data_IF_588159048333
#
_entry.id   IF_588159048333
#
_cell.length_a   1.000
_cell.length_b   1.000
_cell.length_c   1.000
_cell.angle_alpha   90.00
_cell.angle_beta   90.00
_cell.angle_gamma   90.00
#
_symmetry.space_group_name_H-M   'P 1'
#
loop_
_entity.id
_entity.type
_entity.pdbx_description
1 polymer ?
#
# COMPACT_ATOMS: atom_id res chain seq x y z
N UNK A 1 17.95 -6.87 23.81
CA UNK A 1 15.99 -6.85 23.63
C UNK A 1 16.00 -6.87 21.99
N UNK A 2 15.27 -8.12 21.90
CA UNK A 2 14.26 -8.35 20.86
C UNK A 2 13.48 -6.93 20.87
N UNK A 3 13.32 -6.49 19.57
CA UNK A 3 11.77 -5.97 19.57
C UNK A 3 10.34 -6.34 19.59
N UNK A 4 9.93 -5.78 20.22
CA UNK A 4 8.77 -6.24 20.44
C UNK A 4 7.81 -6.33 19.12
N UNK A 5 7.06 -6.88 18.76
CA UNK A 5 6.03 -7.18 17.02
C UNK A 5 5.16 -5.96 17.70
N UNK A 6 5.01 -5.53 16.43
CA UNK A 6 3.90 -3.92 16.62
C UNK A 6 3.01 -4.60 15.21
N UNK A 7 1.87 -4.88 15.05
CA UNK A 7 0.75 -4.99 13.98
C UNK A 7 0.27 -4.16 13.23
N UNK A 8 0.46 -3.99 12.06
CA UNK A 8 0.43 -2.88 10.98
C UNK A 8 -0.98 -3.39 10.33
N UNK A 9 -1.56 -4.42 10.52
CA UNK A 9 -2.64 -4.89 9.51
C UNK A 9 -3.90 -3.99 10.03
N UNK A 10 -4.34 -3.65 8.79
CA UNK A 10 -5.65 -2.56 8.95
C UNK A 10 -5.41 -1.01 8.82
N UNK A 11 -3.91 -0.90 8.79
CA UNK A 11 -3.31 0.59 8.85
C UNK A 11 -2.87 1.24 7.50
N UNK A 12 -2.61 1.97 7.71
CA UNK A 12 -2.11 2.96 6.27
C UNK A 12 -0.38 2.65 6.26
N UNK A 13 0.19 1.82 6.90
CA UNK A 13 1.45 1.49 7.26
C UNK A 13 1.66 -0.02 6.55
N UNK A 14 0.36 -1.03 6.72
CA UNK A 14 0.19 -2.17 6.09
C UNK A 14 0.21 -2.08 4.63
N UNK A 15 -0.48 -0.67 4.02
CA UNK A 15 -0.72 -0.91 2.99
C UNK A 15 -0.09 -0.01 1.78
N UNK A 16 0.87 1.11 2.75
CA UNK A 16 2.18 1.05 1.97
C UNK A 16 3.11 -0.08 2.04
N UNK A 17 3.37 -1.25 2.81
CA UNK A 17 4.24 -1.94 2.94
C UNK A 17 3.79 -2.90 1.60
N UNK A 18 2.14 -3.38 1.09
CA UNK A 18 1.63 -3.66 0.26
C UNK A 18 2.02 -3.34 -0.97
N UNK A 19 1.86 -2.36 -1.20
CA UNK A 19 2.41 -1.18 -2.08
C UNK A 19 3.91 -1.41 -2.74
N UNK A 20 4.79 -1.50 -1.53
CA UNK A 20 6.21 -1.56 -1.77
C UNK A 20 6.50 -2.68 -2.56
N UNK A 21 5.75 -3.74 -1.60
CA UNK A 21 6.13 -5.18 -2.19
C UNK A 21 5.44 -6.00 -3.58
N UNK A 22 4.60 -4.86 -4.15
CA UNK A 22 4.62 -5.37 -5.31
C UNK A 22 5.36 -4.50 -6.57
N UNK A 23 5.55 -3.38 -5.62
CA UNK A 23 6.57 -2.90 -6.99
C UNK A 23 8.09 -2.95 -6.93
N UNK A 24 8.49 -3.81 -5.83
CA UNK A 24 9.71 -3.58 -5.93
C UNK A 24 10.38 -4.85 -6.95
N UNK A 25 9.58 -6.07 -7.43
CA UNK A 25 10.24 -7.00 -8.61
C UNK A 25 9.92 -6.17 -9.52
N UNK A 26 9.00 -5.10 -9.85
CA UNK A 26 8.77 -4.42 -11.04
C UNK A 26 10.44 -3.47 -11.15
N UNK A 27 10.49 -2.47 -10.12
CA UNK A 27 11.30 -1.45 -10.13
C UNK A 27 12.28 -1.43 -9.49
N UNK A 28 12.67 -2.21 -8.77
CA UNK A 28 14.16 -2.40 -7.86
C UNK A 28 14.64 -3.22 -9.31
N UNK A 29 16.15 -2.98 -8.77
CA UNK A 29 16.86 -3.74 -9.77
C UNK A 29 18.76 -3.20 -9.55
N UNK A 30 19.71 -3.51 -10.19
CA UNK A 30 21.29 -3.18 -10.35
C UNK A 30 21.62 -2.19 -11.00
N UNK A 31 22.48 -1.68 -10.79
CA UNK A 31 23.22 -0.67 -11.18
C UNK A 31 23.23 -0.70 -12.85
N UNK A 32 23.52 -1.82 -13.45
CA UNK A 32 22.90 -1.51 -14.82
C UNK A 32 21.13 -1.78 -15.55
N UNK A 33 20.81 -1.73 -14.85
CA UNK A 33 19.44 -1.35 -15.21
C UNK A 33 18.99 -0.29 -14.95
N UNK A 34 19.24 0.28 -15.92
CA UNK A 34 19.28 1.62 -15.55
C UNK A 34 17.41 2.39 -15.82
N UNK A 35 16.38 1.65 -15.63
CA UNK A 35 15.01 1.88 -16.11
C UNK A 35 14.04 1.28 -14.61
N UNK A 36 15.47 1.08 -14.02
CA UNK A 36 15.10 0.91 -12.36
C UNK A 36 15.63 1.72 -11.49
N UNK A 37 15.55 1.60 -10.04
CA UNK A 37 16.61 2.00 -8.76
C UNK A 37 17.04 0.76 -8.06
N UNK A 38 17.86 1.36 -7.29
CA UNK A 38 18.46 0.83 -6.20
C UNK A 38 17.91 0.24 -5.13
N UNK A 39 16.75 0.91 -4.76
CA UNK A 39 15.56 0.72 -3.58
C UNK A 39 14.32 1.28 -3.76
N UNK A 40 13.10 0.15 -3.48
CA UNK A 40 11.51 0.53 -3.21
C UNK A 40 11.58 0.66 -2.19
N UNK A 41 10.94 1.86 -1.38
CA UNK A 41 10.60 1.55 0.35
C UNK A 41 9.47 2.39 0.50
N UNK A 42 8.99 2.43 1.99
CA UNK A 42 8.26 2.98 2.66
C UNK A 42 8.61 4.39 2.62
N UNK A 43 8.00 5.15 2.69
CA UNK A 43 8.83 6.44 3.27
C UNK A 43 8.59 6.62 5.01
N UNK A 44 9.49 7.24 5.08
CA UNK A 44 9.61 7.50 7.02
C UNK A 44 10.52 8.90 7.15
N UNK A 45 9.05 9.95 7.47
CA UNK A 45 9.92 11.13 7.46
C UNK A 45 9.06 12.17 6.78
N UNK A 46 10.05 13.09 6.53
CA UNK A 46 9.86 14.58 6.03
C UNK A 46 10.64 15.12 5.03
N UNK A 47 10.50 15.68 4.07
CA UNK A 47 11.39 16.39 2.86
C UNK A 47 12.34 17.32 3.47
N UNK A 48 12.15 17.93 4.91
CA UNK A 48 12.45 18.93 5.27
C UNK A 48 14.09 19.94 4.65
N UNK A 49 14.34 18.76 4.38
CA UNK A 49 15.97 19.47 4.03
C UNK A 49 16.75 18.60 2.67
N UNK A 50 17.97 18.82 2.32
CA UNK A 50 18.28 18.62 1.14
C UNK A 50 19.48 17.49 1.03
N UNK A 51 19.52 17.43 2.91
CA UNK A 51 20.64 16.29 3.74
C UNK A 51 19.67 15.11 3.73
N UNK A 52 18.44 15.44 4.21
CA UNK A 52 17.76 14.31 4.55
C UNK A 52 17.68 13.38 2.27
N UNK A 53 17.29 14.19 1.51
CA UNK A 53 17.22 13.43 0.55
C UNK A 53 18.89 12.72 0.09
N UNK A 54 20.13 13.94 0.33
CA UNK A 54 21.27 13.32 0.18
C UNK A 54 21.31 12.12 0.95
N UNK A 55 20.83 11.91 2.12
CA UNK A 55 20.94 10.17 3.20
C UNK A 55 20.07 9.02 2.57
N UNK A 56 19.21 9.42 1.47
CA UNK A 56 17.95 8.70 1.35
C UNK A 56 18.67 8.41 -0.56
N UNK A 57 19.27 8.93 -0.72
CA UNK A 57 20.29 8.42 -2.34
C UNK A 57 21.47 8.15 -2.54
N UNK A 58 22.18 7.64 -0.68
CA UNK A 58 23.23 7.21 -0.18
C UNK A 58 23.21 5.87 -1.03
N UNK A 59 22.80 5.39 -2.25
CA UNK A 59 22.69 4.27 -2.67
C UNK A 59 22.67 5.19 -4.22
N UNK A 60 23.84 4.69 -4.77
CA UNK A 60 24.35 5.17 -6.49
C UNK A 60 22.64 4.09 -7.43
N UNK A 61 22.22 5.16 -8.09
CA UNK A 61 21.34 4.68 -8.79
C UNK A 61 19.70 4.70 -8.25
N UNK A 62 19.69 5.47 -7.40
CA UNK A 62 18.49 6.06 -7.22
C UNK A 62 16.85 5.55 -6.10
N UNK A 63 16.09 6.33 -6.16
CA UNK A 63 14.82 5.21 -5.21
C UNK A 63 13.28 5.61 -5.23
N UNK A 64 12.70 4.80 -4.86
CA UNK A 64 11.23 4.90 -4.90
C UNK A 64 10.58 5.09 -3.50
N UNK A 65 10.26 5.85 -3.26
CA UNK A 65 10.04 5.85 -1.97
C UNK A 65 7.95 6.07 -1.44
N UNK A 66 7.45 5.45 -0.92
CA UNK A 66 6.14 5.23 -1.38
C UNK A 66 5.14 5.84 0.34
N UNK A 67 4.53 6.98 0.33
CA UNK A 67 3.48 7.39 1.59
C UNK A 67 2.22 7.29 1.40
N UNK A 68 1.23 6.83 2.40
CA UNK A 68 0.23 7.43 2.44
C UNK A 68 0.11 9.37 2.89
N UNK A 69 -0.67 9.71 2.22
CA UNK A 69 -1.03 11.36 2.67
C UNK A 69 -1.80 11.70 3.72
N UNK A 70 -3.35 10.89 3.07
CA UNK A 70 -4.55 10.92 3.80
C UNK A 70 -5.31 9.82 3.80
N UNK A 71 -6.18 9.33 4.56
CA UNK A 71 -7.73 9.03 4.37
C UNK A 71 -8.43 9.99 4.22
N UNK A 72 -9.27 10.22 2.80
CA UNK A 72 -10.60 11.04 2.86
C UNK A 72 -11.61 10.35 2.97
N UNK A 73 -12.10 9.74 2.98
CA UNK A 73 -13.47 8.91 3.11
C UNK A 73 -13.01 7.83 3.54
N UNK A 74 -13.57 7.39 5.20
CA UNK A 74 -14.18 5.92 5.80
C UNK A 74 -15.53 5.67 5.07
N UNK A 75 -15.74 3.99 5.28
CA UNK A 75 -17.17 3.70 4.73
C UNK A 75 -17.15 2.24 5.35
N UNK A 76 -18.03 1.56 5.70
CA UNK A 76 -17.90 0.01 6.07
C UNK A 76 -19.48 -1.09 4.95
N UNK A 77 -18.36 -1.61 4.37
CA UNK A 77 -18.62 -2.62 3.23
C UNK A 77 -18.73 -3.79 4.06
N UNK A 78 -19.87 -4.31 3.55
CA UNK A 78 -19.59 -5.93 4.27
C UNK A 78 -19.28 -6.46 5.56
N UNK A 79 -19.70 -5.07 6.35
CA UNK A 79 -18.89 -5.72 8.16
C UNK A 79 -17.07 -5.20 7.96
N UNK A 80 -16.48 -5.07 6.83
CA UNK A 80 -15.21 -4.18 7.01
C UNK A 80 -15.28 -2.85 6.43
N UNK A 81 -14.11 -2.47 7.22
CA UNK A 81 -14.03 -1.11 7.44
C UNK A 81 -12.88 -0.55 6.02
N UNK A 82 -13.54 0.37 5.82
CA UNK A 82 -13.03 0.86 4.40
C UNK A 82 -12.72 2.16 4.17
N UNK A 83 -10.67 2.61 3.94
CA UNK A 83 -11.14 3.67 3.85
C UNK A 83 -10.20 4.53 2.24
N UNK A 84 -10.89 5.81 1.91
CA UNK A 84 -10.10 5.83 0.57
C UNK A 84 -8.92 6.97 0.73
N UNK A 85 -8.08 6.05 0.63
CA UNK A 85 -6.54 6.19 1.36
C UNK A 85 -6.08 7.15 -0.25
N UNK A 86 -5.19 8.72 0.24
CA UNK A 86 -4.89 9.35 -1.01
C UNK A 86 -3.01 8.75 -0.63
N UNK A 87 -2.19 8.21 -1.76
CA UNK A 87 -0.84 8.06 -1.90
C UNK A 87 0.01 8.60 -2.63
N UNK A 88 1.20 8.91 -2.36
CA UNK A 88 2.52 9.20 -3.20
C UNK A 88 3.61 8.81 -3.19
N UNK A 89 4.32 8.58 -4.05
CA UNK A 89 5.31 7.38 -4.47
C UNK A 89 6.09 9.11 -5.18
N UNK A 90 7.48 8.79 -4.45
CA UNK A 90 8.59 9.88 -5.02
C UNK A 90 9.75 8.97 -5.51
N UNK A 91 10.02 9.32 -7.17
CA UNK A 91 11.00 8.95 -7.71
C UNK A 91 12.35 9.37 -7.67
N UNK A 92 13.41 9.50 -7.14
CA UNK A 92 14.76 9.61 -7.28
C UNK A 92 15.64 9.28 -8.13
N UNK A 93 16.09 10.41 -8.81
CA UNK A 93 17.55 9.48 -10.11
C UNK A 93 18.42 10.45 -9.83
N UNK A 94 19.76 9.88 -10.61
CA UNK A 94 20.67 10.80 -10.30
C UNK A 94 21.18 10.30 -12.07
N UNK A 95 22.33 10.95 -12.44
CA UNK A 95 23.18 10.84 -13.48
C UNK A 95 23.72 9.25 -13.59
N UNK A 96 23.68 8.47 -14.85
CA UNK A 96 24.02 6.98 -14.76
C UNK A 96 24.56 6.59 -16.22
N UNK A 97 25.95 5.76 -16.06
CA UNK A 97 25.92 5.68 -17.55
C UNK A 97 26.00 6.46 -18.51
N UNK A 98 25.87 7.58 -18.61
CA UNK A 98 25.99 8.52 -19.81
C UNK A 98 24.06 9.19 -19.71
N UNK A 99 23.00 8.99 -18.96
CA UNK A 99 22.10 8.80 -19.14
C UNK A 99 21.84 10.01 -17.80
N UNK A 100 21.08 10.97 -18.26
CA UNK A 100 21.02 12.57 -16.99
C UNK A 100 20.01 11.34 -16.42
N UNK A 101 19.63 12.45 -15.10
CA UNK A 101 18.87 11.96 -14.22
C UNK A 101 17.11 12.14 -14.73
N UNK A 102 17.25 12.95 -15.45
CA UNK A 102 15.81 13.69 -15.88
C UNK A 102 14.89 12.46 -17.11
N UNK A 103 16.10 12.23 -17.36
CA UNK A 103 15.98 10.58 -18.37
C UNK A 103 15.15 9.99 -17.77
N UNK A 104 16.05 9.55 -16.78
CA UNK A 104 15.25 8.13 -16.19
C UNK A 104 14.77 8.41 -14.98
N UNK A 105 14.58 9.57 -14.75
CA UNK A 105 13.20 9.60 -13.65
C UNK A 105 12.09 9.35 -14.50
N UNK A 106 11.70 9.57 -15.91
CA UNK A 106 10.53 9.84 -16.54
C UNK A 106 10.31 8.52 -16.86
N UNK A 107 11.42 7.75 -17.04
CA UNK A 107 11.14 6.58 -17.70
C UNK A 107 10.32 5.98 -16.62
N UNK A 108 11.06 5.76 -15.34
CA UNK A 108 10.92 5.27 -14.19
C UNK A 108 9.67 5.34 -13.75
N UNK A 109 8.81 6.75 -13.90
CA UNK A 109 7.83 7.40 -13.27
C UNK A 109 7.03 6.61 -14.35
N UNK A 110 6.92 6.75 -15.09
CA UNK A 110 6.25 6.06 -16.53
C UNK A 110 5.52 4.31 -16.37
N UNK A 111 6.60 3.65 -15.91
CA UNK A 111 7.01 2.54 -15.75
C UNK A 111 6.04 2.13 -14.20
N UNK A 112 6.45 3.16 -13.03
CA UNK A 112 5.64 2.85 -12.02
C UNK A 112 4.02 3.19 -12.12
N UNK A 113 3.45 4.17 -13.13
CA UNK A 113 2.38 4.51 -13.31
C UNK A 113 1.68 3.60 -14.19
N UNK A 114 2.69 3.09 -15.15
CA UNK A 114 1.74 1.66 -15.71
C UNK A 114 1.50 0.10 -14.69
N UNK A 115 2.46 0.27 -13.98
CA UNK A 115 2.34 -0.63 -12.95
C UNK A 115 1.25 -0.87 -11.69
N UNK A 116 0.73 0.42 -11.32
CA UNK A 116 -0.45 0.62 -10.93
C UNK A 116 -1.42 0.40 -11.15
N UNK A 117 -1.83 0.67 -12.51
CA UNK A 117 -2.77 0.93 -13.02
C UNK A 117 -2.84 -0.16 -13.97
N UNK A 118 -2.11 -1.07 -13.52
CA UNK A 118 -2.68 -2.79 -14.68
C UNK A 118 -4.26 -3.13 -13.68
N UNK A 119 -4.73 -3.45 -13.92
CA UNK A 119 -6.31 -5.07 -13.52
C UNK A 119 -6.19 -5.11 -12.17
N UNK A 120 -4.73 -6.30 -12.32
CA UNK A 120 -4.49 -6.84 -11.25
C UNK A 120 -3.78 -6.42 -10.57
N UNK A 121 -3.46 -5.16 -10.08
CA UNK A 121 -2.53 -4.45 -9.20
C UNK A 121 -3.09 -4.30 -8.21
N UNK A 122 -2.26 -4.27 -7.04
CA UNK A 122 -2.44 -4.59 -5.61
C UNK A 122 -3.72 -5.45 -5.19
N UNK A 123 -3.66 -6.36 -5.37
CA UNK A 123 -4.79 -8.00 -5.23
C UNK A 123 -5.68 -7.13 -3.58
N UNK A 124 -4.76 -6.78 -2.92
CA UNK A 124 -5.36 -6.76 -1.41
C UNK A 124 -5.67 -5.42 -1.30
N UNK A 125 -5.84 -4.48 -2.16
CA UNK A 125 -6.45 -3.13 -1.67
C UNK A 125 -8.28 -3.47 -2.28
N UNK A 126 -9.10 -2.78 -1.99
CA UNK A 126 -10.69 -3.34 -1.97
C UNK A 126 -11.17 -2.49 -3.31
N UNK A 127 -10.40 -1.19 -3.77
CA UNK A 127 -10.52 -0.78 -5.52
C UNK A 127 -9.35 -0.71 -6.47
N UNK A 128 -9.79 -0.62 -6.96
CA UNK A 128 -8.37 -0.21 -8.15
C UNK A 128 -8.05 1.29 -7.63
N UNK A 129 -6.80 1.60 -9.07
CA UNK A 129 -6.62 2.85 -8.79
C UNK A 129 -7.28 3.81 -9.60
N UNK A 130 -7.65 5.23 -8.79
CA UNK A 130 -8.02 6.06 -9.03
C UNK A 130 -7.19 7.85 -8.90
N UNK A 131 -7.50 8.71 -10.23
CA UNK A 131 -7.13 10.16 -10.01
C UNK A 131 -5.16 10.01 -10.05
N UNK A 132 -4.66 9.29 -10.76
CA UNK A 132 -3.35 9.02 -10.80
C UNK A 132 -2.72 10.19 -11.47
N UNK A 133 -1.79 10.84 -11.09
CA UNK A 133 -1.17 12.27 -11.21
C UNK A 133 0.49 11.41 -11.10
N UNK A 134 0.81 12.49 -12.03
CA UNK A 134 2.63 12.16 -12.03
C UNK A 134 3.28 13.85 -12.04
N UNK A 135 3.79 14.56 -11.26
CA UNK A 135 4.66 15.91 -11.53
C UNK A 135 6.46 16.06 -11.31
N UNK A 136 6.92 16.56 -12.21
CA UNK A 136 8.21 17.10 -12.06
C UNK A 136 8.41 17.98 -10.76
N UNK A 137 9.00 17.50 -9.77
CA UNK A 137 9.38 18.51 -8.67
C UNK A 137 10.65 19.15 -8.30
N UNK A 138 10.70 19.65 -10.09
CA UNK A 138 12.17 20.07 -10.04
C UNK A 138 11.96 21.85 -9.74
N UNK A 139 13.62 22.11 -8.94
CA UNK A 139 14.06 23.33 -8.39
C UNK A 139 15.19 23.27 -8.24
N UNK A 140 15.74 24.63 -8.38
CA UNK A 140 16.99 24.63 -8.73
C UNK A 140 18.05 24.17 -7.28
N UNK A 141 17.81 24.14 -6.02
CA UNK A 141 18.17 23.70 -4.81
C UNK A 141 18.08 22.20 -5.30
N UNK A 142 17.15 21.35 -5.35
CA UNK A 142 17.52 19.86 -6.10
C UNK A 142 18.23 19.73 -7.26
N UNK A 143 18.30 20.27 -8.03
CA UNK A 143 19.31 20.37 -9.34
C UNK A 143 20.67 20.75 -8.79
N UNK A 144 21.09 21.46 -8.00
CA UNK A 144 22.48 21.87 -7.72
C UNK A 144 23.03 20.16 -6.57
N UNK A 145 21.59 19.36 -6.32
CA UNK A 145 22.08 17.98 -5.75
C UNK A 145 22.81 16.96 -6.67
N UNK A 146 22.49 17.43 -7.91
CA UNK A 146 22.31 16.06 -8.97
C UNK A 146 21.26 15.51 -8.67
N UNK A 147 20.06 15.71 -8.83
CA UNK A 147 18.82 14.65 -8.25
C UNK A 147 17.76 15.25 -9.20
N UNK A 148 17.08 14.16 -9.77
CA UNK A 148 15.50 14.62 -10.53
C UNK A 148 14.89 14.14 -9.38
N UNK A 149 13.74 14.73 -8.95
CA UNK A 149 12.58 13.89 -8.67
C UNK A 149 11.59 14.31 -9.03
N UNK A 150 10.19 12.99 -9.25
CA UNK A 150 9.03 12.79 -9.49
C UNK A 150 8.10 12.80 -8.34
N UNK A 151 6.96 13.05 -8.40
CA UNK A 151 6.20 12.70 -7.71
C UNK A 151 4.75 12.01 -8.67
N UNK A 152 3.99 10.51 -8.29
CA UNK A 152 3.21 10.18 -8.58
C UNK A 152 2.51 9.82 -7.34
N UNK A 153 1.05 10.23 -7.82
CA UNK A 153 -0.24 10.37 -6.69
C UNK A 153 -1.34 9.94 -7.13
N UNK A 154 -1.99 8.90 -6.36
CA UNK A 154 -3.49 8.25 -6.47
C UNK A 154 -4.17 8.36 -5.20
N UNK A 155 -5.24 7.95 -5.94
CA UNK A 155 -6.01 7.16 -4.66
C UNK A 155 -6.77 6.15 -4.65
N UNK A 156 -6.85 5.36 -3.71
CA UNK A 156 -6.70 3.76 -3.80
C UNK A 156 -7.78 3.33 -1.94
N UNK A 157 -9.33 2.85 -2.65
CA UNK A 157 -9.42 2.59 -1.37
C UNK A 157 -8.96 0.90 -0.73
N UNK A 158 -9.11 0.59 0.41
CA UNK A 158 -8.24 -0.40 1.15
C UNK A 158 -8.77 -0.81 2.32
N UNK A 159 -9.09 -1.76 3.16
CA UNK A 159 -9.15 -2.14 4.06
C UNK A 159 -8.27 -1.39 5.38
N UNK A 160 -9.12 -1.14 6.21
CA UNK A 160 -8.50 -0.46 7.15
C UNK A 160 -8.80 -0.79 8.57
N UNK A 161 -9.43 -2.10 8.92
CA UNK A 161 -9.33 -3.26 9.62
C UNK A 161 -8.19 -4.17 9.69
N UNK A 162 -8.44 -5.17 10.81
CA UNK A 162 -7.48 -6.50 10.63
C UNK A 162 -8.89 -7.08 10.16
N UNK A 163 -8.25 -8.44 9.19
CA UNK A 163 -9.08 -9.51 9.04
C UNK A 163 -9.58 -10.38 10.41
N UNK A 164 -10.85 -10.31 10.54
CA UNK A 164 -11.66 -11.77 11.11
C UNK A 164 -11.47 -12.79 10.64
N UNK A 165 -10.20 -13.45 11.34
CA UNK A 165 -10.07 -14.89 10.98
C UNK A 165 -10.86 -15.48 11.60
N UNK A 166 -12.16 -16.15 10.67
CA UNK A 166 -13.54 -17.02 10.86
C UNK A 166 -12.77 -18.37 11.61
N UNK A 167 -11.27 -19.00 11.05
CA UNK A 167 -11.15 -20.17 11.82
C UNK A 167 -11.13 -19.78 13.47
N UNK A 168 -10.60 -18.69 13.92
CA UNK A 168 -10.67 -18.31 15.48
C UNK A 168 -11.84 -18.01 16.01
N UNK A 169 -12.86 -17.99 15.25
CA UNK A 169 -14.42 -17.72 15.50
C UNK A 169 -14.46 -19.42 16.04
N UNK A 170 -14.99 -19.55 17.45
CA UNK A 170 -15.62 -21.02 17.77
C UNK A 170 -16.58 -20.90 16.59
N UNK A 171 -16.68 -22.50 15.97
CA UNK A 171 -17.76 -23.20 15.75
C UNK A 171 -18.54 -23.14 15.87
N UNK A 172 -19.84 -22.20 15.49
CA UNK A 172 -21.34 -22.23 15.81
C UNK A 172 -21.63 -23.58 15.50
N UNK A 173 -21.34 -24.59 15.86
CA UNK A 173 -21.66 -26.15 15.34
C UNK A 173 -23.21 -26.28 15.36
N UNK A 174 -23.83 -26.04 16.47
CA UNK A 174 -25.59 -26.53 16.90
C UNK A 174 -26.14 -24.87 17.45
N UNK A 175 -27.20 -25.12 16.68
CA UNK A 175 -28.33 -24.30 17.24
C UNK A 175 -29.58 -24.87 17.83
N UNK A 176 -29.82 -24.45 19.02
CA UNK A 176 -30.76 -25.15 19.56
C UNK A 176 -32.20 -24.38 19.77
N UNK A 177 -33.23 -25.01 19.00
CA UNK A 177 -34.52 -24.16 19.22
C UNK A 177 -35.28 -24.75 20.00
N UNK A 178 -36.01 -23.99 21.13
CA UNK A 178 -36.98 -24.30 21.81
C UNK A 178 -38.25 -23.54 21.77
N UNK A 179 -39.48 -24.06 21.46
CA UNK A 179 -40.81 -23.39 20.75
C UNK A 179 -41.54 -24.09 21.83
N UNK A 180 -42.25 -22.90 22.68
CA UNK A 180 -43.55 -23.30 23.49
C UNK A 180 -44.35 -23.40 23.35
N UNK A 181 -45.86 -23.41 22.94
CA UNK A 181 -47.15 -23.32 22.08
C UNK A 181 -48.07 -23.00 23.47
N UNK A 182 -48.58 -22.02 23.69
CA UNK A 182 -49.94 -21.95 24.50
C UNK A 182 -51.02 -22.94 24.10
N UNK A 183 -51.31 -23.58 25.94
CA UNK A 183 -52.51 -24.25 25.59
C UNK A 183 -52.12 -26.06 25.80
N UNK A 184 -51.43 -26.45 26.78
CA UNK A 184 -50.57 -27.88 26.85
C UNK A 184 -50.12 -28.67 25.59
N UNK A 185 -49.87 -28.06 24.72
CA UNK A 185 -49.20 -28.48 23.58
C UNK A 185 -47.78 -29.21 23.77
N UNK A 186 -47.26 -29.89 23.11
CA UNK A 186 -45.71 -30.37 23.69
C UNK A 186 -45.03 -29.63 23.09
N UNK A 187 -43.76 -29.26 23.99
CA UNK A 187 -42.68 -28.63 23.57
C UNK A 187 -42.00 -29.11 22.49
N UNK A 188 -41.48 -28.07 21.18
CA UNK A 188 -41.10 -28.27 20.08
C UNK A 188 -39.80 -28.09 20.68
N UNK A 189 -38.12 -29.34 20.38
CA UNK A 189 -37.21 -29.57 20.88
C UNK A 189 -36.18 -29.77 19.47
N UNK A 190 -35.86 -28.62 18.79
CA UNK A 190 -35.42 -29.47 17.31
C UNK A 190 -33.42 -28.57 17.70
N UNK A 191 -32.75 -29.31 17.41
CA UNK A 191 -31.32 -29.36 17.21
C UNK A 191 -31.14 -28.93 15.69
N UNK A 192 -30.52 -28.47 15.24
CA UNK A 192 -29.71 -28.26 14.18
C UNK A 192 -28.34 -27.88 13.86
N UNK A 193 -27.48 -29.04 13.54
CA UNK A 193 -25.99 -29.08 13.24
C UNK A 193 -25.82 -28.59 11.56
N UNK A 194 -24.59 -27.94 11.53
CA UNK A 194 -24.38 -26.97 10.76
C UNK A 194 -22.88 -27.85 9.58
N UNK A 195 -23.48 -28.67 8.37
CA UNK A 195 -22.17 -29.30 7.88
C UNK A 195 -21.23 -28.38 8.27
N UNK A 196 -19.92 -28.85 8.58
CA UNK A 196 -18.52 -28.61 8.53
C UNK A 196 -17.93 -28.39 6.99
#
# INVERSE_FOLDING_TARGET
>A
MSRPDFNTAGSTVWACEEIVQYLKPVLEGQENELDKVAAVERHIGRFDKAEDIKRWMARRGGGVRVAALRVTEYDTIGGRLIGNVNFVAYVFTTDQWGYTKDTRAEVITGRLVRSIIDRNALPTAYSQVANVRSDNLYNGQIDELGIAIWSVTWSQQWYLDEEIDLGSLDDFITFGLRGEIENDAPTIDGEVHLPQ
#
